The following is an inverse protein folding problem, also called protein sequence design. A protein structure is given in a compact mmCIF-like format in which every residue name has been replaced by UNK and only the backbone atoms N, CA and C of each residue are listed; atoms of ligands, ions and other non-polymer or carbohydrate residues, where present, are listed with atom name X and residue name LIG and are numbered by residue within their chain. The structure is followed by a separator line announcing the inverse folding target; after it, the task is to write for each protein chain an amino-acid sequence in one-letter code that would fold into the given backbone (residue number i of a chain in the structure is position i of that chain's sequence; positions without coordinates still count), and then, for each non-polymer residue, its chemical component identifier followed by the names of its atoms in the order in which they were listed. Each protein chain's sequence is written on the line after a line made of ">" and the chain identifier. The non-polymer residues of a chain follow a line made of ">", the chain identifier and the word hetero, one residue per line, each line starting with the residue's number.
data_IF_143339844176
#
_entry.id   IF_143339844176
#
_cell.length_a   1.000
_cell.length_b   1.000
_cell.length_c   1.000
_cell.angle_alpha   90.00
_cell.angle_beta   90.00
_cell.angle_gamma   90.00
#
_symmetry.space_group_name_H-M   'P 1'
#
loop_
_entity.id
_entity.type
_entity.pdbx_description
1 polymer ?
#
# COMPACT_ATOMS: atom_id res chain seq x y z
N UNK A 1 6.61 -35.38 78.67
CA UNK A 1 5.77 -35.93 77.50
C UNK A 1 6.61 -34.11 76.68
N UNK A 2 7.36 -34.79 75.72
CA UNK A 2 7.97 -33.62 74.73
C UNK A 2 7.07 -34.36 73.26
N UNK A 3 6.47 -33.13 73.14
CA UNK A 3 5.91 -33.23 71.72
C UNK A 3 6.76 -31.96 70.66
N UNK A 4 7.15 -33.02 69.49
CA UNK A 4 8.22 -32.81 68.39
C UNK A 4 7.02 -31.99 67.61
N UNK A 5 7.64 -30.49 67.52
CA UNK A 5 6.56 -29.96 66.21
C UNK A 5 7.49 -30.13 64.91
N UNK A 6 7.17 -30.28 63.72
CA UNK A 6 8.08 -31.02 63.00
C UNK A 6 7.45 -29.58 61.92
N UNK A 7 8.41 -28.45 62.26
CA UNK A 7 7.43 -27.27 60.97
C UNK A 7 8.44 -27.95 59.28
N UNK A 8 7.23 -28.23 58.95
CA UNK A 8 7.85 -28.19 57.19
C UNK A 8 7.98 -26.63 56.55
N UNK A 9 8.60 -26.73 55.82
CA UNK A 9 9.23 -25.17 55.23
C UNK A 9 8.86 -25.84 53.84
N UNK A 10 7.94 -25.58 53.22
CA UNK A 10 7.20 -25.45 52.11
C UNK A 10 8.12 -24.12 50.92
N UNK A 11 9.17 -24.30 50.57
CA UNK A 11 10.01 -23.47 49.75
C UNK A 11 8.98 -23.53 48.18
N UNK A 12 8.33 -22.71 47.96
CA UNK A 12 7.70 -21.62 47.09
C UNK A 12 8.77 -21.37 46.20
N UNK A 13 8.34 -22.17 45.01
CA UNK A 13 9.58 -21.66 44.02
C UNK A 13 8.37 -20.51 42.90
N UNK A 14 9.63 -19.30 43.37
CA UNK A 14 8.97 -17.81 42.87
C UNK A 14 9.03 -18.85 41.73
N UNK A 15 8.43 -19.23 40.34
CA UNK A 15 8.59 -18.57 38.95
C UNK A 15 8.39 -17.07 38.88
N UNK A 16 9.59 -16.26 38.81
CA UNK A 16 9.82 -15.47 37.54
C UNK A 16 9.31 -15.96 36.54
N UNK A 17 8.10 -15.55 35.91
CA UNK A 17 7.94 -15.40 34.39
C UNK A 17 9.14 -14.37 33.61
N UNK A 18 10.12 -14.81 32.58
CA UNK A 18 10.88 -14.33 31.88
C UNK A 18 9.89 -13.71 31.27
N UNK A 19 9.53 -12.53 31.97
CA UNK A 19 9.07 -11.33 30.87
C UNK A 19 9.71 -10.91 29.38
N UNK A 20 10.15 -11.87 28.80
CA UNK A 20 11.01 -11.73 27.37
C UNK A 20 9.58 -10.32 27.05
N UNK A 21 9.98 -9.41 26.29
CA UNK A 21 8.87 -8.32 25.65
C UNK A 21 8.27 -9.15 24.93
N UNK A 22 6.91 -9.77 24.85
CA UNK A 22 6.06 -10.12 24.09
C UNK A 22 6.47 -9.07 23.14
N UNK A 23 6.71 -9.60 21.92
CA UNK A 23 7.32 -9.34 20.37
C UNK A 23 6.26 -8.46 20.18
N UNK A 24 6.72 -7.20 20.24
CA UNK A 24 5.87 -5.95 20.14
C UNK A 24 4.84 -6.13 18.47
N UNK A 25 3.96 -6.34 18.60
CA UNK A 25 2.88 -6.99 17.22
C UNK A 25 3.07 -5.63 16.09
N UNK A 26 3.60 -6.15 15.12
CA UNK A 26 3.87 -5.56 13.82
C UNK A 26 2.25 -4.76 13.62
N UNK A 27 2.95 -3.27 13.65
CA UNK A 27 1.55 -2.17 12.87
C UNK A 27 0.88 -2.77 11.52
N UNK A 28 -0.47 -2.06 10.99
CA UNK A 28 -1.05 -2.61 9.85
C UNK A 28 -0.51 -0.87 9.03
N UNK A 29 -1.08 -1.39 7.70
CA UNK A 29 -1.34 0.06 6.99
C UNK A 29 -2.77 0.07 6.75
N UNK A 30 -2.95 1.10 6.70
CA UNK A 30 -4.27 1.97 6.26
C UNK A 30 -4.47 2.49 4.65
N UNK A 31 -5.72 2.51 4.07
CA UNK A 31 -5.73 2.67 2.47
C UNK A 31 -6.61 4.14 2.32
N UNK A 32 -6.44 4.71 1.79
CA UNK A 32 -7.29 5.63 0.83
C UNK A 32 -7.08 5.18 -1.03
N UNK A 33 -8.08 5.03 -1.12
CA UNK A 33 -7.62 4.60 -3.00
C UNK A 33 -8.52 4.38 -3.42
N UNK A 34 -8.97 4.72 -5.22
CA UNK A 34 -9.69 4.21 -6.13
C UNK A 34 -9.41 4.16 -7.27
N UNK A 35 -10.30 3.93 -8.27
CA UNK A 35 -10.17 3.70 -9.84
C UNK A 35 -10.68 4.79 -10.31
N UNK A 36 -9.35 5.18 -11.38
CA UNK A 36 -9.46 6.71 -11.73
C UNK A 36 -9.26 5.97 -13.33
N UNK A 37 -9.61 7.06 -14.08
CA UNK A 37 -8.94 7.05 -15.62
C UNK A 37 -9.02 9.02 -15.53
N UNK A 38 -8.00 9.03 -16.79
CA UNK A 38 -7.61 10.63 -17.92
C UNK A 38 -7.37 10.09 -19.02
N UNK A 39 -8.08 11.42 -19.83
CA UNK A 39 -7.11 11.70 -21.08
C UNK A 39 -5.64 12.42 -20.75
N UNK A 40 -5.85 12.85 -19.89
CA UNK A 40 -4.79 14.10 -19.47
C UNK A 40 -3.23 13.73 -18.35
N UNK A 41 -2.64 12.48 -19.10
CA UNK A 41 -1.61 11.82 -18.80
C UNK A 41 -0.46 12.44 -19.55
N UNK A 42 0.87 12.79 -18.56
CA UNK A 42 1.87 13.39 -19.55
C UNK A 42 2.46 12.01 -20.59
N UNK A 43 2.65 12.63 -21.38
CA UNK A 43 2.98 10.84 -22.63
C UNK A 43 1.47 10.52 -23.73
N UNK A 44 0.69 11.50 -23.20
CA UNK A 44 -0.40 11.38 -24.23
C UNK A 44 0.25 12.49 -25.70
N UNK A 45 0.10 11.61 -26.80
CA UNK A 45 1.45 12.31 -27.95
C UNK A 45 -0.17 13.47 -28.17
N UNK A 46 0.30 14.97 -28.17
CA UNK A 46 0.01 16.30 -28.59
C UNK A 46 -1.20 15.79 -29.85
N UNK A 47 -1.18 15.21 -30.92
CA UNK A 47 -1.61 15.06 -31.91
C UNK A 47 -2.04 12.91 -32.32
N UNK A 48 -1.92 12.53 -31.58
CA UNK A 48 -2.04 11.29 -31.13
C UNK A 48 -3.61 10.68 -31.08
N UNK A 49 -4.34 9.63 -31.78
CA UNK A 49 -5.97 9.48 -30.67
C UNK A 49 -5.69 9.39 -29.48
N UNK A 50 -6.55 10.05 -28.58
CA UNK A 50 -6.73 10.33 -26.73
C UNK A 50 -6.61 8.70 -26.79
N UNK A 51 -5.46 8.40 -26.01
CA UNK A 51 -5.41 7.26 -25.02
C UNK A 51 -6.05 7.35 -23.97
N UNK A 52 -6.91 6.63 -23.45
CA UNK A 52 -7.21 6.59 -22.36
C UNK A 52 -6.49 5.85 -21.59
N UNK A 53 -6.20 6.64 -20.43
CA UNK A 53 -5.28 5.85 -19.25
C UNK A 53 -6.24 5.60 -17.95
N UNK A 54 -6.14 4.45 -17.54
CA UNK A 54 -6.69 3.76 -15.94
C UNK A 54 -6.07 3.04 -15.20
N UNK A 55 -6.66 3.19 -13.65
CA UNK A 55 -5.64 1.94 -12.82
C UNK A 55 -6.52 2.66 -11.69
N UNK A 56 -5.63 2.17 -10.76
CA UNK A 56 -5.90 2.68 -9.60
C UNK A 56 -4.52 3.33 -9.07
N UNK A 57 -5.30 4.46 -7.80
CA UNK A 57 -4.17 5.68 -6.81
C UNK A 57 -4.41 5.61 -5.64
N UNK A 58 -3.75 5.73 -4.47
CA UNK A 58 -3.30 5.26 -3.26
C UNK A 58 -2.25 6.03 -2.61
N UNK A 59 -3.33 5.96 -1.22
CA UNK A 59 -2.28 6.89 0.10
C UNK A 59 -2.57 5.48 1.28
N UNK A 60 -1.35 5.00 1.15
CA UNK A 60 -1.12 4.32 2.41
C UNK A 60 -0.47 4.89 3.87
N UNK A 61 -1.18 4.77 5.05
CA UNK A 61 -0.54 4.81 5.93
C UNK A 61 -0.23 3.61 7.06
N UNK A 62 0.99 3.74 7.30
CA UNK A 62 1.48 2.41 8.63
C UNK A 62 0.90 2.95 9.89
N UNK A 63 0.32 2.46 10.68
CA UNK A 63 -0.70 2.81 12.45
C UNK A 63 0.38 1.58 12.94
N UNK A 64 1.28 2.15 13.39
CA UNK A 64 2.60 1.11 14.32
C UNK A 64 3.68 1.88 14.85
N UNK A 65 4.61 1.24 15.67
CA UNK A 65 5.68 2.37 16.15
C UNK A 65 6.90 1.27 15.76
N UNK A 66 6.95 0.30 14.93
CA UNK A 66 7.68 -0.22 14.45
C UNK A 66 8.66 0.07 13.50
N UNK A 67 10.05 0.11 13.18
CA UNK A 67 10.69 0.98 12.21
C UNK A 67 10.65 -0.30 11.02
N UNK A 68 10.25 0.61 9.88
CA UNK A 68 9.99 -0.26 8.47
C UNK A 68 11.53 -0.09 7.96
N UNK A 69 12.41 -1.39 7.87
CA UNK A 69 13.40 -1.58 7.12
C UNK A 69 13.25 -1.70 5.44
N UNK A 70 12.33 -2.54 5.07
CA UNK A 70 11.75 -2.50 3.43
C UNK A 70 10.29 -2.62 3.76
N UNK A 71 10.08 -2.14 1.79
CA UNK A 71 8.49 -1.83 1.68
C UNK A 71 8.73 -2.52 0.44
N UNK A 72 7.85 -3.14 0.17
CA UNK A 72 7.44 -2.87 -1.99
C UNK A 72 5.67 -3.02 -1.99
N UNK A 73 5.41 -2.56 -2.95
CA UNK A 73 3.80 -2.21 -3.27
C UNK A 73 3.74 -2.71 -4.32
N UNK A 74 2.77 -3.48 -4.77
CA UNK A 74 1.97 -4.46 -5.73
C UNK A 74 0.47 -4.08 -5.97
N UNK A 75 0.44 -4.18 -6.82
CA UNK A 75 -1.11 -4.27 -7.96
C UNK A 75 -1.32 -5.22 -8.50
N UNK A 76 -2.54 -5.98 -8.41
CA UNK A 76 -3.09 -7.17 -9.41
C UNK A 76 -4.30 -6.82 -9.84
N UNK A 77 -4.67 -6.14 -11.41
CA UNK A 77 -5.73 -6.14 -12.10
C UNK A 77 -6.86 -7.18 -12.39
N UNK A 78 -8.27 -7.49 -11.72
CA UNK A 78 -8.96 -8.49 -12.48
C UNK A 78 -8.61 -9.35 -13.40
N UNK A 79 -8.78 -10.16 -13.72
CA UNK A 79 -9.16 -11.01 -14.81
C UNK A 79 -9.59 -10.56 -16.02
N UNK A 80 -10.87 -10.04 -15.37
CA UNK A 80 -11.51 -9.31 -16.68
C UNK A 80 -11.33 -8.34 -17.39
N UNK A 81 -10.40 -7.07 -16.62
CA UNK A 81 -9.64 -5.82 -17.38
C UNK A 81 -8.60 -6.56 -18.21
N UNK A 82 -8.13 -7.76 -17.49
CA UNK A 82 -6.72 -8.18 -18.15
C UNK A 82 -7.40 -8.71 -19.51
N UNK A 83 -8.45 -9.62 -19.76
CA UNK A 83 -8.99 -9.50 -20.70
C UNK A 83 -9.08 -8.36 -22.28
N UNK A 84 -9.35 -6.99 -21.52
CA UNK A 84 -9.38 -6.19 -22.69
C UNK A 84 -7.77 -5.47 -23.07
N UNK A 85 -6.93 -5.98 -22.27
CA UNK A 85 -5.42 -5.33 -21.89
C UNK A 85 -4.80 -6.16 -23.18
N UNK A 86 -3.90 -5.55 -24.48
CA UNK A 86 -3.48 -6.35 -25.28
C UNK A 86 -1.83 -7.83 -24.59
N UNK A 87 -2.18 -8.51 -24.54
CA UNK A 87 -0.95 -9.40 -24.67
C UNK A 87 -0.01 -8.78 -24.68
N UNK A 88 0.76 -8.78 -23.98
CA UNK A 88 2.71 -8.48 -23.33
C UNK A 88 2.49 -6.86 -22.76
N UNK A 89 1.61 -6.37 -22.47
CA UNK A 89 1.36 -5.06 -21.75
C UNK A 89 1.50 -5.14 -20.52
N UNK A 90 1.70 -4.31 -19.46
CA UNK A 90 2.33 -4.41 -17.65
C UNK A 90 0.65 -4.52 -17.38
N UNK A 91 0.18 -5.88 -17.61
CA UNK A 91 -1.48 -5.69 -17.04
C UNK A 91 -1.49 -7.35 -16.43
N UNK A 92 -0.11 -8.01 -16.58
CA UNK A 92 -0.55 -9.35 -16.28
C UNK A 92 0.49 -9.65 -14.90
N UNK A 93 -0.53 -10.44 -13.88
CA UNK A 93 0.46 -10.71 -12.50
C UNK A 93 0.43 -9.22 -11.56
N UNK A 94 1.26 -9.14 -10.99
CA UNK A 94 1.36 -8.70 -9.68
C UNK A 94 2.20 -7.07 -10.31
N UNK A 95 1.83 -6.05 -10.32
CA UNK A 95 2.23 -4.95 -11.01
C UNK A 95 3.26 -3.89 -9.91
N UNK A 96 4.11 -4.30 -10.11
CA UNK A 96 5.13 -3.02 -8.80
C UNK A 96 4.40 -1.88 -8.88
N UNK A 97 4.11 -1.02 -8.45
CA UNK A 97 3.53 0.26 -8.25
C UNK A 97 4.57 1.08 -8.75
N UNK A 98 4.72 1.61 -9.92
CA UNK A 98 5.42 2.87 -10.52
C UNK A 98 4.93 4.54 -9.48
N UNK A 99 5.93 4.06 -8.61
CA UNK A 99 6.03 5.15 -7.73
C UNK A 99 6.85 6.41 -9.01
N UNK A 100 5.39 7.56 -9.04
CA UNK A 100 6.34 8.85 -10.23
C UNK A 100 7.79 9.02 -9.94
N UNK A 101 8.64 8.68 -11.25
CA UNK A 101 10.16 9.19 -10.73
C UNK A 101 10.37 10.59 -10.89
N UNK A 102 9.25 11.70 -10.08
CA UNK A 102 9.71 13.01 -9.85
C UNK A 102 9.50 12.99 -8.65
N UNK A 103 11.03 12.33 -8.51
CA UNK A 103 11.92 13.21 -6.81
C UNK A 103 11.60 12.56 -5.71
N UNK A 104 12.58 11.71 -5.38
CA UNK A 104 13.02 11.41 -3.83
C UNK A 104 11.82 10.88 -3.21
N UNK A 105 11.17 9.92 -4.14
CA UNK A 105 9.78 9.16 -3.48
C UNK A 105 10.57 7.95 -3.64
N UNK A 106 11.43 7.33 -3.37
CA UNK A 106 11.83 5.75 -2.98
C UNK A 106 10.87 4.80 -2.20
N UNK A 107 10.38 3.35 -2.02
CA UNK A 107 10.18 2.87 -1.10
C UNK A 107 10.68 2.61 -0.07
N UNK A 108 11.98 3.16 0.13
CA UNK A 108 12.76 3.28 1.67
C UNK A 108 12.34 4.91 1.79
N UNK A 109 12.51 5.57 1.41
CA UNK A 109 11.72 6.65 2.10
C UNK A 109 10.24 6.64 2.04
N UNK A 110 9.17 6.01 1.85
CA UNK A 110 8.59 5.41 2.11
C UNK A 110 8.12 4.86 3.58
N UNK A 111 8.98 4.14 3.50
CA UNK A 111 9.13 3.20 4.76
C UNK A 111 9.96 3.76 6.00
N UNK A 112 10.41 4.80 5.83
CA UNK A 112 10.97 5.41 7.00
C UNK A 112 9.99 6.47 7.44
N UNK A 113 9.02 7.21 6.56
CA UNK A 113 7.79 8.00 6.11
C UNK A 113 6.94 7.39 7.08
N UNK A 114 6.96 6.04 6.54
CA UNK A 114 5.27 5.30 6.96
C UNK A 114 4.59 5.71 6.23
N UNK A 115 4.46 6.00 5.16
CA UNK A 115 3.59 6.64 4.00
C UNK A 115 3.91 6.25 2.27
N UNK A 116 3.25 5.79 2.07
CA UNK A 116 3.37 6.02 0.66
C UNK A 116 1.88 5.92 -0.29
N UNK A 117 2.58 7.17 -1.27
CA UNK A 117 1.38 6.87 -2.10
C UNK A 117 1.67 6.89 -4.17
N UNK A 118 1.05 6.66 -4.48
CA UNK A 118 1.41 6.41 -5.73
C UNK A 118 0.00 6.30 -6.77
N UNK A 119 0.37 5.64 -8.28
CA UNK A 119 -0.32 4.70 -8.92
C UNK A 119 -0.25 3.85 -9.50
N UNK A 120 -0.87 2.96 -10.51
CA UNK A 120 -0.87 1.74 -11.05
C UNK A 120 -1.66 1.84 -11.97
N UNK A 121 -1.18 1.96 -13.26
CA UNK A 121 -2.29 2.13 -14.22
C UNK A 121 -2.02 1.10 -16.00
N UNK A 122 -2.97 1.15 -16.61
CA UNK A 122 -2.27 0.79 -18.29
C UNK A 122 -3.29 1.38 -19.08
N UNK A 123 -3.24 0.66 -20.16
CA UNK A 123 -3.79 1.98 -21.50
C UNK A 123 -5.53 0.74 -21.02
N UNK A 124 -6.96 1.63 -21.13
CA UNK A 124 -8.18 1.34 -21.02
C UNK A 124 -8.85 1.36 -22.92
N UNK A 125 -8.59 0.24 -23.42
CA UNK A 125 -8.95 0.35 -25.25
C UNK A 125 -10.18 0.47 -25.30
N UNK A 126 -11.14 0.58 -24.32
CA UNK A 126 -12.32 0.97 -24.70
C UNK A 126 -13.11 2.81 -23.97
N UNK A 127 -12.07 3.26 -23.43
CA UNK A 127 -12.15 4.40 -22.76
C UNK A 127 -12.73 4.47 -21.39
N UNK A 128 -13.71 5.24 -20.75
CA UNK A 128 -14.13 5.06 -19.55
C UNK A 128 -15.19 3.87 -18.99
N UNK A 129 -15.51 3.20 -20.30
CA UNK A 129 -16.51 2.17 -20.01
C UNK A 129 -15.68 0.88 -19.33
N UNK A 130 -14.51 0.69 -19.18
CA UNK A 130 -13.48 -0.24 -18.60
C UNK A 130 -13.24 0.40 -17.34
N UNK A 131 -13.44 1.35 -16.88
CA UNK A 131 -13.49 1.51 -15.58
C UNK A 131 -14.07 0.52 -14.62
N UNK A 132 -15.10 0.18 -14.66
CA UNK A 132 -16.16 -1.04 -13.84
C UNK A 132 -15.20 -2.28 -14.01
N UNK A 133 -14.44 -2.40 -15.28
CA UNK A 133 -13.83 -4.10 -15.09
C UNK A 133 -12.19 -3.98 -13.82
N UNK A 134 -11.94 -2.62 -13.35
CA UNK A 134 -10.95 -2.46 -12.88
C UNK A 134 -11.23 -2.78 -10.80
N UNK A 135 -12.79 -3.05 -10.89
CA UNK A 135 -13.59 -3.10 -9.59
C UNK A 135 -12.66 -4.09 -8.76
N UNK A 136 -12.30 -4.99 -7.94
CA UNK A 136 -11.78 -6.43 -7.38
C UNK A 136 -10.24 -5.72 -7.57
N UNK A 137 -9.97 -4.82 -7.93
CA UNK A 137 -8.13 -5.06 -8.13
C UNK A 137 -7.63 -4.66 -7.14
N UNK A 138 -6.61 -5.69 -6.86
CA UNK A 138 -6.10 -6.48 -5.16
C UNK A 138 -4.64 -5.25 -5.04
N UNK A 139 -4.39 -4.46 -3.62
CA UNK A 139 -3.12 -3.96 -3.51
C UNK A 139 -2.55 -4.92 -2.85
N UNK A 140 -1.04 -4.58 -2.68
CA UNK A 140 -0.53 -5.92 -1.96
C UNK A 140 0.76 -5.19 -1.23
N UNK A 141 0.01 -4.72 -0.02
CA UNK A 141 2.08 -4.30 0.78
C UNK A 141 2.61 -5.08 1.89
N UNK A 142 4.01 -5.26 1.43
CA UNK A 142 4.80 -6.05 2.01
C UNK A 142 5.78 -5.44 2.33
N UNK A 143 6.14 -5.88 3.85
CA UNK A 143 6.88 -4.99 4.45
C UNK A 143 7.93 -5.69 5.58
N UNK A 144 9.31 -5.50 5.68
CA UNK A 144 9.92 -5.84 6.64
C UNK A 144 10.36 -5.35 7.67
N UNK A 145 9.93 -5.78 9.63
CA UNK A 145 9.83 -4.86 10.78
C UNK A 145 11.29 -5.71 11.33
N UNK A 146 11.70 -5.71 12.85
CA UNK A 146 12.06 -6.29 13.83
C UNK A 146 11.24 -7.40 14.04
N UNK A 147 9.59 -7.56 14.01
CA UNK A 147 8.94 -8.23 14.00
C UNK A 147 9.21 -9.49 12.79
N UNK A 148 9.84 -9.37 11.53
CA UNK A 148 9.61 -10.13 10.66
C UNK A 148 9.14 -9.77 9.14
N UNK A 149 8.80 -10.34 8.54
CA UNK A 149 8.06 -10.25 6.96
C UNK A 149 6.83 -10.23 7.36
N UNK A 150 5.75 -9.41 6.87
CA UNK A 150 4.69 -8.78 7.06
C UNK A 150 3.83 -8.90 5.35
N UNK A 151 2.80 -9.10 5.19
CA UNK A 151 1.56 -8.86 3.82
C UNK A 151 0.22 -8.40 4.74
N UNK A 152 0.23 -7.18 3.69
CA UNK A 152 -1.50 -6.90 3.53
C UNK A 152 -2.02 -6.77 2.65
N UNK A 153 -3.41 -7.46 2.06
CA UNK A 153 -3.64 -7.17 1.22
C UNK A 153 -5.36 -6.33 1.19
N UNK A 154 -5.45 -5.39 0.31
CA UNK A 154 -6.45 -4.48 -0.09
C UNK A 154 -7.39 -4.88 -1.50
N UNK A 155 -8.92 -4.83 -1.30
CA UNK A 155 -9.31 -4.29 -2.27
C UNK A 155 -9.71 -2.97 -2.99
N UNK A 156 -9.49 -2.62 -4.03
CA UNK A 156 -9.92 -1.29 -4.12
C UNK A 156 -11.09 -1.34 -5.61
N UNK A 157 -12.25 -1.18 -4.70
CA UNK A 157 -13.18 -1.34 -5.73
C UNK A 157 -13.80 0.03 -5.70
N UNK A 158 -13.73 1.26 -5.65
CA UNK A 158 -14.27 2.11 -5.59
C UNK A 158 -13.91 3.01 -7.08
N UNK A 159 -15.00 3.30 -7.81
CA UNK A 159 -14.61 4.04 -9.31
C UNK A 159 -15.12 5.53 -8.47
N UNK A 160 -13.74 6.28 -8.87
CA UNK A 160 -13.77 7.98 -8.41
C UNK A 160 -13.86 8.83 -9.47
N UNK A 161 -13.26 8.31 -10.78
CA UNK A 161 -13.22 9.12 -11.72
C UNK A 161 -12.07 9.80 -11.76
N UNK A 162 -12.11 11.03 -12.20
CA UNK A 162 -10.61 12.12 -12.33
C UNK A 162 -9.32 11.75 -11.28
N UNK A 163 -8.34 11.71 -11.32
CA UNK A 163 -7.62 12.41 -10.12
C UNK A 163 -5.97 12.68 -10.25
N UNK A 164 -5.90 14.04 -9.50
CA UNK A 164 -5.03 14.79 -9.67
C UNK A 164 -3.59 13.98 -8.30
N UNK A 165 -2.82 13.69 -8.78
CA UNK A 165 -1.47 12.98 -7.92
C UNK A 165 -0.71 14.34 -7.62
N UNK A 166 -0.43 14.40 -6.78
CA UNK A 166 -0.51 15.84 -5.82
C UNK A 166 0.86 15.13 -5.06
N UNK A 167 2.16 16.07 -5.10
CA UNK A 167 3.62 15.86 -4.24
C UNK A 167 4.21 15.28 -4.69
N UNK A 168 5.44 14.17 -4.30
CA UNK A 168 7.32 14.58 -4.92
C UNK A 168 7.69 15.66 -4.03
N UNK A 169 8.76 16.33 -4.93
CA UNK A 169 9.65 17.26 -4.31
C UNK A 169 8.75 18.69 -3.62
N UNK A 170 7.46 18.76 -3.59
CA UNK A 170 6.82 19.52 -2.66
C UNK A 170 5.55 19.27 -1.30
N UNK A 171 6.19 18.10 -1.54
CA UNK A 171 5.35 17.18 -0.11
C UNK A 171 6.72 16.98 1.09
N UNK A 172 6.55 17.50 2.09
CA UNK A 172 7.41 17.44 3.30
C UNK A 172 8.40 15.72 3.78
N UNK A 173 7.56 14.83 3.08
CA UNK A 173 7.53 13.18 2.70
C UNK A 173 8.08 12.43 2.20
N UNK A 174 7.95 14.05 0.89
CA UNK A 174 8.56 13.22 -1.17
C UNK A 174 7.55 12.19 -1.43
N UNK A 175 6.27 12.01 -0.38
CA UNK A 175 5.07 11.26 -1.32
C UNK A 175 4.11 12.04 -2.19
N UNK A 176 3.68 11.39 -3.13
CA UNK A 176 2.72 11.18 -3.68
C UNK A 176 0.86 11.04 -2.61
N UNK A 177 0.20 12.09 -3.32
CA UNK A 177 -1.30 12.04 -2.88
C UNK A 177 -2.33 12.51 -3.73
N UNK A 178 -3.12 10.74 -3.95
CA UNK A 178 -4.19 11.39 -4.50
C UNK A 178 -5.28 12.59 -4.59
N UNK A 179 -5.45 13.09 -4.94
CA UNK A 179 -6.57 14.12 -4.99
C UNK A 179 -7.74 14.09 -5.87
N UNK A 180 -9.16 13.84 -5.41
CA UNK A 180 -9.76 13.29 -5.93
C UNK A 180 -10.71 14.01 -6.84
N UNK A 181 -11.47 14.37 -8.19
CA UNK A 181 -12.28 15.57 -8.55
C UNK A 181 -11.66 16.64 -9.20
N UNK A 182 -12.51 17.42 -8.35
CA UNK A 182 -11.71 19.67 -8.42
C UNK A 182 -11.00 19.84 -7.85
N UNK A 183 -10.99 19.06 -6.87
CA UNK A 183 -9.72 19.30 -5.97
C UNK A 183 -8.33 19.81 -6.01
N UNK A 184 -7.88 20.91 -5.74
CA UNK A 184 -6.77 21.57 -6.32
C UNK A 184 -5.22 21.03 -5.06
N UNK A 185 -4.03 20.79 -5.54
CA UNK A 185 -2.65 20.20 -4.51
C UNK A 185 -2.74 21.74 -3.98
N UNK A 186 -3.61 21.24 -2.44
CA UNK A 186 -2.94 22.40 -1.54
C UNK A 186 -1.86 22.20 -0.80
#
# INVERSE_FOLDING_TARGET
>A
MRVLVVLVVVAAVLLVPDARPTAERAGDWVLDAGIYGTYNHFGNPPNGPPTYLCGIAFDLRYVGIERIESLDIAARFPDEFRTLVQPGTSASGWQRAMLPASGHGSLIEAALWKHAGGAVGAICPNGPSDLPTLVGTQLRVDWHSASGDHEQLFSVDLVRGEVTLCGGYFTKDGQIRPVWGRDTCG
#
